data_IF_802684697306
#
_entry.id   IF_802684697306
#
_cell.length_a   1.000
_cell.length_b   1.000
_cell.length_c   1.000
_cell.angle_alpha   90.00
_cell.angle_beta   90.00
_cell.angle_gamma   90.00
#
_symmetry.space_group_name_H-M   'P 1'
#
loop_
_entity.id
_entity.type
_entity.pdbx_description
1 polymer ?
#
# COMPACT_ATOMS: atom_id res chain seq x y z
N UNK A 1 62.70 -15.17 19.03
CA UNK A 1 61.80 -16.36 18.98
C UNK A 1 62.49 -17.02 17.22
N UNK A 2 64.03 -17.42 17.02
CA UNK A 2 63.99 -19.15 16.40
C UNK A 2 63.43 -19.59 15.58
N UNK A 3 64.13 -19.71 14.59
CA UNK A 3 65.50 -20.28 13.78
C UNK A 3 65.32 -20.65 12.53
N UNK A 4 66.54 -19.75 11.92
CA UNK A 4 67.61 -20.52 10.96
C UNK A 4 67.14 -21.71 10.37
N UNK A 5 67.40 -21.64 8.75
CA UNK A 5 68.16 -22.56 7.87
C UNK A 5 68.74 -23.74 8.60
N UNK A 6 68.65 -24.62 7.80
CA UNK A 6 69.73 -26.35 7.50
C UNK A 6 70.05 -26.74 6.41
N UNK A 7 71.58 -25.80 5.42
CA UNK A 7 72.73 -27.01 5.93
C UNK A 7 72.59 -28.48 4.72
N UNK A 8 73.14 -28.71 3.96
CA UNK A 8 74.75 -28.86 3.74
C UNK A 8 75.22 -29.48 4.73
N UNK A 9 75.59 -31.10 4.18
CA UNK A 9 76.02 -32.05 4.53
C UNK A 9 77.60 -32.15 3.42
N UNK A 10 78.47 -32.16 3.05
CA UNK A 10 79.92 -32.30 3.65
C UNK A 10 80.42 -33.37 4.20
N UNK A 11 81.47 -33.82 3.21
CA UNK A 11 82.34 -35.00 3.74
C UNK A 11 82.44 -36.60 4.34
N UNK A 12 83.50 -37.10 3.95
CA UNK A 12 84.61 -36.75 3.87
C UNK A 12 85.53 -38.55 3.31
N UNK A 13 86.91 -38.50 3.08
CA UNK A 13 87.68 -39.26 3.56
C UNK A 13 87.96 -40.90 2.54
N UNK A 14 89.16 -41.03 2.36
CA UNK A 14 90.77 -40.92 2.67
C UNK A 14 91.92 -40.94 1.56
N UNK A 15 92.80 -40.31 2.23
CA UNK A 15 94.04 -40.05 1.12
C UNK A 15 95.28 -40.33 2.22
N UNK A 16 95.84 -41.93 2.13
CA UNK A 16 97.66 -41.84 2.58
C UNK A 16 98.31 -42.56 1.35
N UNK A 17 99.00 -42.27 0.74
CA UNK A 17 101.28 -41.23 1.45
C UNK A 17 101.54 -42.63 1.15
N UNK A 18 102.93 -42.93 0.66
CA UNK A 18 104.18 -42.52 0.18
C UNK A 18 105.38 -43.55 1.27
N UNK A 19 105.67 -44.36 0.86
CA UNK A 19 107.08 -44.59 0.93
C UNK A 19 108.25 -45.54 1.06
N UNK A 20 109.23 -45.57 0.46
CA UNK A 20 110.11 -46.85 -0.39
C UNK A 20 110.97 -47.33 0.85
N UNK A 21 111.98 -48.50 1.02
CA UNK A 21 112.49 -48.24 0.48
C UNK A 21 113.58 -49.24 -0.47
N UNK A 22 114.75 -49.25 -1.27
CA UNK A 22 115.71 -50.07 -1.68
C UNK A 22 117.02 -50.15 -0.90
N UNK A 23 117.82 -51.20 -1.01
CA UNK A 23 118.24 -51.41 -2.50
C UNK A 23 118.90 -52.83 -2.59
N UNK A 24 119.69 -53.10 -4.01
CA UNK A 24 120.78 -54.33 -4.04
C UNK A 24 120.42 -55.52 -4.87
N UNK A 25 120.94 -55.48 -6.37
CA UNK A 25 121.79 -56.22 -7.39
C UNK A 25 121.33 -57.55 -8.03
N UNK A 26 121.11 -57.66 -8.63
CA UNK A 26 121.50 -58.89 -9.33
C UNK A 26 121.18 -58.54 -11.28
N UNK A 27 121.97 -58.55 -12.23
CA UNK A 27 121.44 -58.45 -13.45
C UNK A 27 122.43 -59.63 -14.37
N UNK A 28 122.54 -60.04 -15.37
CA UNK A 28 121.19 -59.72 -15.90
C UNK A 28 120.36 -61.46 -16.72
N UNK A 29 119.80 -61.46 -17.60
CA UNK A 29 119.54 -62.04 -18.35
C UNK A 29 118.08 -61.45 -19.17
N UNK A 30 118.30 -61.45 -20.23
CA UNK A 30 117.60 -61.08 -21.69
C UNK A 30 116.33 -61.99 -22.19
N UNK A 31 115.31 -61.03 -22.69
CA UNK A 31 114.40 -61.77 -23.27
C UNK A 31 112.93 -62.22 -22.77
N UNK A 32 112.07 -60.84 -22.30
CA UNK A 32 110.88 -61.27 -23.64
C UNK A 32 110.16 -59.97 -23.66
N UNK A 33 110.37 -59.25 -24.43
CA UNK A 33 108.80 -58.32 -24.93
C UNK A 33 107.55 -58.69 -24.81
N UNK A 34 106.92 -59.23 -23.72
CA UNK A 34 105.63 -59.54 -23.59
C UNK A 34 104.85 -59.19 -22.65
N UNK A 35 104.81 -58.31 -21.42
CA UNK A 35 103.71 -57.88 -20.71
C UNK A 35 103.42 -56.78 -21.33
N UNK A 36 103.36 -55.92 -21.69
CA UNK A 36 103.88 -54.34 -22.42
C UNK A 36 102.57 -54.17 -22.17
N UNK A 37 102.16 -55.00 -23.64
CA UNK A 37 101.48 -54.70 -24.80
C UNK A 37 99.45 -56.02 -24.40
N UNK A 38 100.02 -56.53 -23.03
CA UNK A 38 99.25 -57.09 -22.75
C UNK A 38 98.15 -55.91 -21.52
N UNK A 39 99.13 -55.41 -20.80
CA UNK A 39 98.85 -54.14 -19.90
C UNK A 39 97.88 -53.25 -20.42
N UNK A 40 98.52 -52.62 -21.64
CA UNK A 40 98.10 -51.77 -22.55
C UNK A 40 96.69 -51.55 -23.27
N UNK A 41 96.55 -53.45 -23.42
CA UNK A 41 95.49 -53.89 -24.33
C UNK A 41 94.16 -53.61 -23.46
N UNK A 42 94.28 -54.40 -21.91
CA UNK A 42 93.58 -53.97 -20.65
C UNK A 42 93.46 -53.11 -20.32
N UNK A 43 94.27 -51.82 -20.02
CA UNK A 43 94.02 -50.51 -20.00
C UNK A 43 93.31 -49.45 -21.01
N UNK A 44 93.13 -49.93 -22.37
CA UNK A 44 92.07 -49.56 -23.44
C UNK A 44 90.84 -50.25 -23.64
N UNK A 45 90.61 -51.35 -22.87
CA UNK A 45 89.45 -51.70 -22.91
C UNK A 45 88.49 -51.51 -21.95
N UNK A 46 89.46 -50.70 -20.81
CA UNK A 46 88.74 -50.94 -19.50
C UNK A 46 88.08 -48.89 -19.80
N UNK A 47 89.41 -48.15 -20.82
CA UNK A 47 89.08 -47.18 -21.32
C UNK A 47 87.79 -46.90 -21.97
N UNK A 48 87.75 -48.02 -22.95
CA UNK A 48 86.22 -47.94 -23.92
C UNK A 48 85.45 -48.51 -23.11
N UNK A 49 85.18 -49.15 -22.27
CA UNK A 49 84.37 -49.37 -21.17
C UNK A 49 83.58 -48.41 -20.91
N UNK A 50 84.83 -47.45 -20.46
CA UNK A 50 84.36 -46.27 -19.68
C UNK A 50 84.10 -44.91 -20.33
N UNK A 51 84.18 -45.19 -21.77
CA UNK A 51 83.52 -44.46 -23.00
C UNK A 51 82.13 -44.55 -23.39
N UNK A 52 81.88 -45.87 -23.27
CA UNK A 52 80.73 -46.43 -23.36
C UNK A 52 79.65 -46.30 -22.21
N UNK A 53 80.21 -46.49 -21.37
CA UNK A 53 79.48 -45.97 -19.47
C UNK A 53 79.16 -44.50 -20.07
N UNK A 54 79.87 -43.31 -20.16
CA UNK A 54 79.63 -41.90 -20.27
C UNK A 54 78.52 -41.70 -21.12
N UNK A 55 78.91 -42.64 -22.22
CA UNK A 55 78.13 -42.59 -23.26
C UNK A 55 76.62 -42.78 -23.46
N UNK A 56 76.28 -44.12 -22.70
CA UNK A 56 75.17 -44.33 -22.11
C UNK A 56 74.48 -43.30 -21.19
N UNK A 57 75.16 -42.85 -20.17
CA UNK A 57 74.88 -41.67 -19.10
C UNK A 57 74.85 -40.00 -19.76
N UNK A 58 75.24 -39.89 -20.70
CA UNK A 58 74.94 -38.83 -21.65
C UNK A 58 73.54 -38.86 -22.19
N UNK A 59 73.44 -40.12 -22.79
CA UNK A 59 71.90 -40.64 -23.60
C UNK A 59 70.46 -40.77 -22.59
N UNK A 60 70.67 -41.25 -21.67
CA UNK A 60 70.30 -41.42 -20.18
C UNK A 60 69.64 -39.96 -19.63
N UNK A 61 70.89 -39.22 -19.49
CA UNK A 61 70.48 -37.64 -19.02
C UNK A 61 69.95 -36.60 -20.00
N UNK A 62 70.39 -36.74 -21.65
CA UNK A 62 69.46 -35.87 -22.59
C UNK A 62 68.08 -36.78 -22.58
N UNK A 63 68.19 -37.58 -22.31
CA UNK A 63 66.29 -38.39 -21.99
C UNK A 63 65.55 -37.45 -20.92
N UNK A 64 66.18 -37.57 -19.79
CA UNK A 64 65.58 -37.73 -18.80
C UNK A 64 65.35 -35.92 -19.05
N UNK A 65 65.72 -35.37 -19.30
CA UNK A 65 66.18 -34.03 -19.36
C UNK A 65 65.17 -33.61 -20.74
N UNK A 66 64.85 -34.12 -21.89
CA UNK A 66 63.91 -34.26 -22.32
C UNK A 66 62.44 -34.58 -22.13
N UNK A 67 62.11 -35.59 -21.28
CA UNK A 67 61.06 -36.04 -20.28
C UNK A 67 60.85 -34.75 -19.78
N UNK A 68 61.78 -34.41 -18.80
CA UNK A 68 61.61 -33.18 -18.04
C UNK A 68 61.33 -32.30 -18.43
N UNK A 69 61.93 -31.84 -19.93
CA UNK A 69 60.77 -30.72 -20.95
C UNK A 69 59.48 -30.61 -21.12
N UNK A 70 59.50 -31.70 -21.85
CA UNK A 70 57.61 -32.56 -21.82
C UNK A 70 56.92 -32.24 -20.61
N UNK A 71 56.75 -32.67 -19.64
CA UNK A 71 56.40 -32.24 -18.22
C UNK A 71 56.45 -30.89 -17.97
N UNK A 72 57.35 -30.25 -17.90
CA UNK A 72 57.19 -28.73 -17.42
C UNK A 72 56.56 -28.28 -18.71
N UNK A 73 55.90 -28.56 -19.84
CA UNK A 73 55.60 -28.27 -21.07
C UNK A 73 53.86 -28.34 -20.80
N UNK A 74 53.91 -29.07 -20.54
CA UNK A 74 52.74 -29.70 -20.08
C UNK A 74 51.88 -29.05 -18.70
N UNK A 75 52.75 -29.46 -17.58
CA UNK A 75 52.29 -28.12 -16.36
C UNK A 75 52.38 -27.09 -16.93
N UNK A 76 52.71 -26.37 -17.45
CA UNK A 76 52.96 -24.95 -17.74
C UNK A 76 51.38 -24.70 -18.77
N UNK A 77 50.99 -25.65 -19.85
CA UNK A 77 49.80 -25.47 -20.42
C UNK A 77 49.03 -25.78 -19.74
N UNK A 78 48.76 -26.93 -18.66
CA UNK A 78 47.77 -26.39 -17.52
C UNK A 78 47.49 -25.36 -16.50
N UNK A 79 49.02 -24.95 -16.10
CA UNK A 79 48.46 -23.80 -14.91
C UNK A 79 47.57 -22.63 -16.12
N UNK A 80 48.41 -22.64 -17.21
CA UNK A 80 47.50 -21.44 -17.94
C UNK A 80 45.85 -21.73 -18.51
N UNK A 81 45.69 -22.73 -18.84
CA UNK A 81 44.32 -23.44 -18.65
C UNK A 81 43.58 -23.33 -17.18
N UNK A 82 44.01 -23.23 -16.27
CA UNK A 82 43.75 -23.17 -14.96
C UNK A 82 43.46 -21.50 -14.82
N UNK A 83 44.14 -20.84 -14.88
CA UNK A 83 44.85 -19.01 -14.83
C UNK A 83 43.11 -19.11 -15.74
N UNK A 84 43.09 -19.16 -17.13
CA UNK A 84 41.99 -18.88 -17.53
C UNK A 84 40.99 -18.89 -17.25
N UNK A 85 40.27 -20.43 -16.80
CA UNK A 85 39.09 -20.64 -16.10
C UNK A 85 38.89 -20.12 -14.82
N UNK A 86 40.04 -19.54 -13.83
CA UNK A 86 40.07 -18.82 -13.09
C UNK A 86 39.21 -17.43 -12.97
N UNK A 87 39.98 -16.61 -14.27
CA UNK A 87 39.41 -16.06 -14.64
C UNK A 87 38.26 -15.71 -15.17
N UNK A 88 38.00 -16.74 -15.43
CA UNK A 88 36.51 -16.69 -16.35
C UNK A 88 35.31 -16.77 -15.09
N UNK A 89 35.91 -17.64 -13.87
CA UNK A 89 34.69 -18.14 -13.06
C UNK A 89 34.93 -16.68 -12.36
N UNK A 90 35.94 -15.76 -11.85
CA UNK A 90 35.67 -14.22 -11.48
C UNK A 90 34.58 -13.38 -12.37
N UNK A 91 35.02 -13.49 -13.44
CA UNK A 91 34.20 -12.46 -14.38
C UNK A 91 32.85 -12.57 -13.81
N UNK A 92 32.63 -14.32 -13.88
CA UNK A 92 31.36 -14.97 -14.18
C UNK A 92 30.60 -14.26 -12.27
N UNK A 93 31.44 -14.57 -11.43
CA UNK A 93 31.51 -14.09 -9.76
C UNK A 93 30.71 -12.88 -10.06
N UNK A 94 31.78 -11.82 -10.34
CA UNK A 94 31.54 -10.81 -10.61
C UNK A 94 30.24 -9.72 -11.36
N UNK A 95 29.39 -10.51 -12.68
CA UNK A 95 28.90 -10.74 -12.74
C UNK A 95 27.59 -11.05 -12.38
N UNK A 96 27.40 -11.95 -11.76
CA UNK A 96 26.83 -12.80 -10.39
C UNK A 96 26.29 -11.45 -9.19
N UNK A 97 27.26 -10.73 -8.68
CA UNK A 97 26.91 -10.76 -7.53
C UNK A 97 26.58 -8.75 -8.05
N UNK A 98 26.72 -8.18 -9.30
CA UNK A 98 25.32 -7.12 -9.96
C UNK A 98 24.64 -7.60 -9.84
N UNK A 99 23.97 -8.57 -10.44
CA UNK A 99 22.72 -9.16 -10.61
C UNK A 99 22.42 -9.16 -9.34
N UNK A 100 22.83 -10.00 -8.25
CA UNK A 100 22.34 -9.77 -6.51
C UNK A 100 21.73 -8.61 -6.37
N UNK A 101 23.24 -7.59 -6.55
CA UNK A 101 22.97 -6.31 -5.81
C UNK A 101 21.46 -5.52 -7.14
N UNK A 102 21.38 -5.95 -7.94
CA UNK A 102 20.42 -4.84 -8.58
C UNK A 102 18.89 -5.60 -8.44
N UNK A 103 18.65 -7.29 -8.30
CA UNK A 103 17.90 -7.61 -7.79
C UNK A 103 18.06 -7.04 -6.39
N UNK A 104 18.56 -7.01 -5.84
CA UNK A 104 18.27 -6.10 -3.99
C UNK A 104 17.83 -5.02 -4.01
N UNK A 105 17.99 -3.70 -5.04
CA UNK A 105 17.38 -2.92 -5.01
C UNK A 105 16.30 -2.55 -5.84
N UNK A 106 15.93 -3.94 -6.88
CA UNK A 106 14.11 -3.79 -7.38
C UNK A 106 13.75 -4.17 -6.51
N UNK A 107 14.09 -5.36 -5.03
CA UNK A 107 13.15 -5.34 -4.21
C UNK A 107 12.87 -4.75 -3.31
N UNK A 108 13.73 -4.06 -3.01
CA UNK A 108 13.09 -2.73 -2.20
C UNK A 108 12.38 -2.02 -2.57
N UNK A 109 12.95 -1.31 -3.86
CA UNK A 109 11.89 -0.30 -4.38
C UNK A 109 10.59 -1.31 -4.87
N UNK A 110 10.09 -2.13 -4.85
CA UNK A 110 9.27 -2.47 -5.09
C UNK A 110 8.53 -2.82 -3.87
N UNK A 111 9.06 -3.32 -2.61
CA UNK A 111 8.50 -3.29 -1.22
C UNK A 111 8.07 -2.02 -0.81
N UNK A 112 8.62 -0.50 -1.16
CA UNK A 112 8.34 0.55 -0.95
C UNK A 112 7.49 1.05 -1.92
N UNK A 113 7.45 1.18 -2.75
CA UNK A 113 6.09 0.88 -3.89
C UNK A 113 4.47 -0.03 -3.36
N UNK A 114 4.71 -0.84 -2.61
CA UNK A 114 3.87 -1.58 -2.28
C UNK A 114 3.30 -0.73 -0.74
N UNK A 115 4.30 -0.91 -0.17
CA UNK A 115 3.88 -0.41 1.32
C UNK A 115 3.05 1.31 0.81
N UNK A 116 3.72 1.80 0.03
CA UNK A 116 2.94 3.25 -0.51
C UNK A 116 1.67 3.12 -0.92
N UNK A 117 1.39 1.60 -1.81
CA UNK A 117 0.22 1.78 -2.47
C UNK A 117 -0.63 1.57 -1.64
N UNK A 118 -0.16 0.49 -0.52
CA UNK A 118 -1.11 0.52 0.47
C UNK A 118 -1.86 1.18 1.18
N UNK A 119 -0.39 2.06 2.18
CA UNK A 119 -0.98 3.49 2.50
C UNK A 119 -2.33 4.35 1.73
N UNK A 120 -1.98 4.52 0.24
CA UNK A 120 -3.11 5.04 -0.44
C UNK A 120 -4.28 4.22 -0.14
N UNK A 121 -3.98 2.57 -0.29
CA UNK A 121 -5.63 2.34 -0.69
C UNK A 121 -6.31 2.07 0.84
N UNK A 122 -5.49 2.43 2.15
CA UNK A 122 -6.22 2.64 3.12
C UNK A 122 -6.75 3.87 3.73
N UNK A 123 -6.12 5.26 2.92
CA UNK A 123 -6.54 6.25 2.91
C UNK A 123 -8.13 6.29 2.03
N UNK A 124 -8.10 5.55 1.08
CA UNK A 124 -8.96 5.51 0.19
C UNK A 124 -10.29 5.17 0.51
N UNK A 125 -10.16 3.84 1.43
CA UNK A 125 -11.11 3.34 2.14
C UNK A 125 -11.76 3.91 2.84
N UNK A 126 -10.58 4.66 4.08
CA UNK A 126 -11.11 6.01 4.87
C UNK A 126 -12.17 7.02 4.78
N UNK A 127 -11.74 7.04 3.36
CA UNK A 127 -12.39 8.52 2.60
C UNK A 127 -13.69 7.90 2.05
N UNK A 128 -13.76 6.76 1.33
CA UNK A 128 -15.14 6.21 0.76
C UNK A 128 -16.14 6.47 2.26
N UNK A 129 -15.80 5.47 3.54
CA UNK A 129 -16.38 5.39 4.62
C UNK A 129 -16.66 6.50 5.69
N UNK A 130 -15.90 7.67 5.26
CA UNK A 130 -16.51 8.93 5.48
C UNK A 130 -17.28 9.59 5.03
N UNK A 131 -17.46 9.23 3.63
CA UNK A 131 -18.27 9.99 2.52
C UNK A 131 -19.45 9.57 2.85
N UNK A 132 -19.59 7.99 2.86
CA UNK A 132 -20.88 7.21 2.98
C UNK A 132 -21.30 7.78 4.28
N UNK A 133 -20.85 7.56 5.59
CA UNK A 133 -21.72 8.46 6.42
C UNK A 133 -22.07 10.31 6.50
N UNK A 134 -21.45 10.83 6.15
CA UNK A 134 -21.85 12.09 5.40
C UNK A 134 -23.01 12.11 4.98
N UNK A 135 -23.35 11.11 3.44
CA UNK A 135 -24.18 11.17 2.59
C UNK A 135 -25.36 10.50 3.50
N UNK A 136 -25.03 9.46 4.33
CA UNK A 136 -26.08 9.01 5.66
C UNK A 136 -26.25 10.21 6.36
N UNK A 137 -25.77 10.86 7.03
CA UNK A 137 -26.33 12.15 7.51
C UNK A 137 -27.32 13.17 6.80
N UNK A 138 -26.75 13.38 5.49
CA UNK A 138 -27.27 14.41 5.20
C UNK A 138 -28.73 13.86 4.54
N UNK A 139 -28.85 12.44 3.94
CA UNK A 139 -30.08 11.98 3.56
C UNK A 139 -30.86 11.68 5.15
N UNK A 140 -30.86 11.42 5.92
CA UNK A 140 -31.19 11.82 7.56
C UNK A 140 -31.75 13.31 8.19
N UNK A 141 -31.19 14.40 7.49
CA UNK A 141 -30.99 15.70 7.64
C UNK A 141 -32.22 15.90 6.51
N UNK A 142 -32.07 15.63 5.61
CA UNK A 142 -33.13 15.94 4.64
C UNK A 142 -34.49 15.22 4.72
N UNK A 143 -34.92 13.73 5.00
CA UNK A 143 -36.05 13.54 5.24
C UNK A 143 -36.43 13.94 6.83
N UNK A 144 -35.73 13.99 7.60
CA UNK A 144 -36.07 14.99 9.12
C UNK A 144 -36.39 16.17 8.72
N UNK A 145 -35.93 16.75 8.01
CA UNK A 145 -36.78 18.30 7.53
C UNK A 145 -37.40 18.73 6.72
N UNK A 146 -37.67 17.70 5.79
CA UNK A 146 -39.01 17.44 5.00
C UNK A 146 -39.93 16.90 5.91
N UNK A 147 -39.99 15.60 6.54
CA UNK A 147 -41.06 15.27 7.52
C UNK A 147 -41.44 16.84 8.42
N UNK A 148 -40.98 17.70 8.96
CA UNK A 148 -40.64 18.52 9.58
C UNK A 148 -41.86 19.56 8.62
N UNK A 149 -41.16 19.90 7.40
CA UNK A 149 -42.08 20.96 6.66
C UNK A 149 -43.50 20.36 6.33
N UNK A 150 -43.52 19.04 5.73
CA UNK A 150 -44.82 18.47 5.79
C UNK A 150 -45.63 18.53 7.46
N UNK A 151 -45.62 18.33 8.21
CA UNK A 151 -45.92 18.71 9.22
C UNK A 151 -47.21 19.98 9.84
N UNK A 152 -46.02 20.86 9.64
CA UNK A 152 -45.90 22.39 9.15
C UNK A 152 -47.29 22.43 8.58
N UNK A 153 -46.68 22.22 7.42
CA UNK A 153 -47.60 22.57 6.07
C UNK A 153 -49.05 22.15 6.35
N UNK A 154 -49.22 20.91 6.73
CA UNK A 154 -50.18 20.14 7.11
C UNK A 154 -51.15 20.82 8.25
N UNK A 155 -50.78 22.00 9.46
CA UNK A 155 -51.15 22.25 10.29
C UNK A 155 -51.41 23.53 9.71
N UNK A 156 -50.87 24.28 9.36
CA UNK A 156 -51.05 25.56 8.73
C UNK A 156 -52.41 25.81 7.23
N UNK A 157 -52.50 24.88 6.82
CA UNK A 157 -53.28 23.90 5.99
C UNK A 157 -54.57 24.06 6.47
N UNK A 158 -54.65 23.23 7.98
CA UNK A 158 -55.79 23.26 8.55
C UNK A 158 -56.15 24.26 9.16
N UNK A 159 -55.42 25.01 9.59
CA UNK A 159 -55.78 26.24 10.58
C UNK A 159 -56.17 27.27 9.32
N UNK A 160 -55.37 27.46 7.98
CA UNK A 160 -55.99 28.11 7.13
C UNK A 160 -57.61 27.84 6.33
N UNK A 161 -57.97 26.31 6.47
CA UNK A 161 -59.31 25.47 6.58
C UNK A 161 -60.12 26.18 7.54
N UNK A 162 -59.85 26.21 8.43
CA UNK A 162 -60.82 26.69 9.64
C UNK A 162 -60.83 28.17 9.99
N UNK A 163 -60.09 28.88 9.70
CA UNK A 163 -60.40 30.53 9.50
C UNK A 163 -60.96 30.79 8.22
N UNK A 164 -61.18 30.02 7.00
CA UNK A 164 -62.03 29.81 5.99
C UNK A 164 -63.02 30.00 6.43
N UNK A 165 -63.73 28.59 6.77
CA UNK A 165 -64.87 28.33 7.30
C UNK A 165 -65.05 29.60 8.22
N UNK A 166 -64.77 29.87 9.35
CA UNK A 166 -64.75 31.24 10.42
C UNK A 166 -65.72 32.54 9.33
N UNK A 167 -64.40 33.21 8.30
CA UNK A 167 -65.00 33.99 7.95
C UNK A 167 -65.85 33.89 6.87
N UNK A 168 -66.46 32.92 6.30
CA UNK A 168 -67.71 32.53 5.36
C UNK A 168 -68.91 32.71 6.27
N UNK A 169 -68.49 32.26 7.22
CA UNK A 169 -69.79 32.10 8.61
C UNK A 169 -69.86 33.44 8.97
N UNK A 170 -68.87 34.47 9.15
CA UNK A 170 -69.06 36.01 9.32
C UNK A 170 -69.15 36.88 8.46
N UNK A 171 -69.38 36.05 7.09
CA UNK A 171 -69.90 36.70 6.04
C UNK A 171 -71.21 36.57 5.59
N UNK A 172 -71.49 35.37 5.96
CA UNK A 172 -73.45 35.03 5.88
C UNK A 172 -73.85 35.54 6.92
N UNK A 173 -73.50 35.59 8.09
CA UNK A 173 -74.41 36.24 9.44
C UNK A 173 -74.33 37.53 9.13
N UNK A 174 -73.22 38.55 9.00
CA UNK A 174 -73.15 39.54 8.38
C UNK A 174 -74.19 40.08 7.03
N UNK A 175 -74.45 39.21 5.90
CA UNK A 175 -75.26 39.39 5.08
C UNK A 175 -76.83 39.20 5.58
N UNK A 176 -76.98 38.51 6.68
CA UNK A 176 -78.77 38.10 7.19
C UNK A 176 -78.89 39.13 8.02
N UNK A 177 -78.10 39.70 8.89
CA UNK A 177 -77.91 40.56 9.56
C UNK A 177 -78.35 42.24 9.39
N UNK A 178 -77.52 42.36 7.83
CA UNK A 178 -77.86 43.33 7.32
C UNK A 178 -79.25 43.52 6.62
N UNK A 179 -79.93 42.44 6.24
CA UNK A 179 -80.94 42.21 5.52
C UNK A 179 -82.14 42.30 6.27
N UNK A 180 -82.06 41.81 7.91
CA UNK A 180 -82.73 42.22 8.63
C UNK A 180 -82.80 43.41 9.06
N UNK A 181 -81.78 44.14 9.23
CA UNK A 181 -82.00 45.40 9.70
C UNK A 181 -82.63 46.25 8.46
N UNK A 182 -82.57 46.20 7.57
CA UNK A 182 -83.46 46.75 6.34
C UNK A 182 -84.78 46.08 6.49
N UNK A 183 -85.18 44.83 6.74
CA UNK A 183 -86.70 44.42 6.90
C UNK A 183 -87.17 45.44 8.41
N UNK A 184 -86.51 45.20 9.02
CA UNK A 184 -87.03 45.96 10.53
C UNK A 184 -87.43 48.11 9.69
N UNK A 185 -86.30 48.40 9.45
CA UNK A 185 -86.74 49.89 8.94
C UNK A 185 -87.26 49.70 7.72
N UNK A 186 -87.64 49.00 6.70
CA UNK A 186 -88.59 49.33 5.92
C UNK A 186 -90.63 48.59 6.90
N UNK A 187 -90.44 47.65 7.80
CA UNK A 187 -91.14 47.52 8.72
C UNK A 187 -92.33 48.62 9.41
N UNK A 188 -90.55 49.23 9.98
CA UNK A 188 -90.81 50.43 10.88
C UNK A 188 -91.48 51.71 9.85
N UNK A 189 -90.91 51.77 8.43
CA UNK A 189 -91.55 53.09 7.19
C UNK A 189 -93.34 52.45 6.70
N UNK A 190 -93.56 50.92 7.32
CA UNK A 190 -94.43 50.43 6.65
C UNK A 190 -96.05 51.08 7.83
N UNK A 191 -95.14 51.11 9.13
CA UNK A 191 -96.46 51.45 10.17
C UNK A 191 -96.92 52.83 10.22
N UNK A 192 -98.31 53.25 9.48
CA UNK A 192 -98.99 54.61 9.18
C UNK A 192 -99.65 54.74 10.65
N UNK A 193 -100.05 56.42 10.61
CA UNK A 193 -100.94 56.94 11.90
C UNK A 193 -101.69 55.99 12.53
N UNK A 194 -102.58 55.18 11.29
CA UNK A 194 -104.02 54.51 11.73
C UNK A 194 -103.18 53.21 12.53
N UNK A 195 -102.35 52.25 12.68
CA UNK A 195 -101.67 51.50 13.70
C UNK A 195 -101.20 52.22 14.75
N UNK A 196 -100.79 52.78 14.62
CA UNK A 196 -100.47 53.84 15.89
C UNK A 196 -101.99 54.23 17.16
N UNK A 197 -102.78 54.50 16.59
CA UNK A 197 -104.21 54.36 17.17
C UNK A 197 -104.62 53.22 17.26
N UNK A 198 -104.60 52.31 16.70
CA UNK A 198 -105.07 50.72 17.03
C UNK A 198 -104.06 50.27 18.75
N UNK A 199 -102.81 50.47 18.52
CA UNK A 199 -102.20 50.21 19.36
C UNK A 199 -102.50 50.83 20.91
N UNK A 200 -102.86 51.40 20.85
CA UNK A 200 -103.37 52.52 21.96
C UNK A 200 -104.75 52.30 22.96
N UNK A 201 -105.27 51.03 22.00
CA UNK A 201 -106.59 50.59 22.73
C UNK A 201 -106.84 50.09 24.20
N UNK A 202 -107.37 50.22 24.80
CA UNK A 202 -107.84 49.95 26.09
C UNK A 202 -108.17 48.82 26.99
N UNK A 203 -109.16 48.54 25.79
CA UNK A 203 -110.20 46.97 26.09
C UNK A 203 -109.91 46.14 25.53
N UNK A 204 -108.87 45.47 24.56
CA UNK A 204 -108.36 44.62 23.65
C UNK A 204 -107.33 43.82 24.07
N UNK A 205 -106.56 45.23 23.98
CA UNK A 205 -104.63 44.83 24.15
C UNK A 205 -104.23 43.99 22.70
N UNK A 206 -104.66 43.48 21.67
CA UNK A 206 -104.26 42.21 20.93
C UNK A 206 -103.12 43.03 20.20
N UNK A 207 -103.30 43.93 19.75
CA UNK A 207 -102.42 44.57 19.13
C UNK A 207 -101.10 44.94 19.51
N UNK A 208 -100.81 45.36 20.43
CA UNK A 208 -99.86 44.99 21.91
C UNK A 208 -99.00 44.05 21.95
N UNK A 209 -100.02 42.81 22.37
CA UNK A 209 -99.11 41.51 22.31
C UNK A 209 -98.99 41.09 21.03
N UNK A 210 -99.30 41.49 19.93
CA UNK A 210 -98.58 41.81 18.79
C UNK A 210 -97.02 41.90 18.20
N UNK A 211 -96.92 43.18 18.64
CA UNK A 211 -96.20 43.92 18.52
C UNK A 211 -94.55 43.34 19.19
N UNK A 212 -95.40 43.45 20.61
CA UNK A 212 -94.29 42.38 21.79
C UNK A 212 -93.92 40.89 21.02
N UNK A 213 -94.77 39.90 20.62
CA UNK A 213 -94.14 38.91 19.96
C UNK A 213 -93.47 39.10 18.70
N UNK A 214 -93.61 40.17 17.65
CA UNK A 214 -92.73 40.32 16.94
C UNK A 214 -91.11 41.50 17.32
N UNK A 215 -91.36 42.13 18.06
CA UNK A 215 -90.49 42.64 18.85
C UNK A 215 -89.52 41.24 19.16
N UNK A 216 -89.92 40.20 20.19
CA UNK A 216 -89.50 39.15 20.62
C UNK A 216 -89.27 37.97 19.47
N UNK A 217 -89.45 38.06 18.35
CA UNK A 217 -89.32 37.14 17.07
C UNK A 217 -87.91 37.94 16.28
N UNK A 218 -88.40 39.26 16.48
CA UNK A 218 -86.76 40.01 15.67
C UNK A 218 -86.28 39.95 16.56
N UNK A 219 -86.10 39.57 18.12
CA UNK A 219 -84.87 39.66 19.09
C UNK A 219 -84.19 37.85 18.26
N UNK A 220 -85.09 37.11 18.83
CA UNK A 220 -84.55 35.91 18.86
C UNK A 220 -83.91 35.54 17.16
N UNK A 221 -84.35 36.23 16.51
CA UNK A 221 -83.55 36.30 14.61
C UNK A 221 -82.24 36.98 14.97
N UNK A 222 -81.74 38.33 15.88
CA UNK A 222 -80.82 38.99 15.59
C UNK A 222 -80.17 38.36 16.76
N UNK A 223 -80.72 37.36 18.07
CA UNK A 223 -79.83 36.43 19.11
C UNK A 223 -79.46 35.15 17.92
N UNK A 224 -79.91 34.55 16.77
CA UNK A 224 -79.82 33.41 16.21
C UNK A 224 -78.33 33.77 15.66
N UNK A 225 -78.46 35.38 14.90
CA UNK A 225 -77.49 35.86 14.11
C UNK A 225 -76.13 36.15 14.69
N UNK A 226 -76.23 36.66 16.04
CA UNK A 226 -75.19 37.34 16.76
C UNK A 226 -73.69 36.00 16.79
N UNK A 227 -72.75 36.15 16.38
CA UNK A 227 -71.44 35.70 16.48
C UNK A 227 -70.96 35.77 17.85
N UNK A 228 -70.77 34.94 18.44
CA UNK A 228 -69.95 34.30 20.00
C UNK A 228 -68.42 34.85 19.13
N UNK A 229 -67.76 36.05 20.30
CA UNK A 229 -66.54 35.90 20.01
C UNK A 229 -65.90 34.59 20.57
N UNK A 230 -64.71 34.23 19.86
CA UNK A 230 -64.36 32.98 20.22
C UNK A 230 -63.06 33.48 21.35
N UNK A 231 -63.73 32.48 22.78
CA UNK A 231 -63.06 32.73 24.25
C UNK A 231 -61.91 32.34 23.53
N UNK A 232 -60.62 33.13 23.70
CA UNK A 232 -59.49 32.75 23.32
C UNK A 232 -58.93 31.37 24.53
N UNK A 233 -58.94 30.25 24.23
CA UNK A 233 -58.39 29.26 24.90
C UNK A 233 -57.12 29.69 25.36
N UNK A 234 -57.08 30.07 26.57
CA UNK A 234 -55.47 30.31 27.33
C UNK A 234 -54.78 29.41 27.47
N UNK A 235 -53.20 29.61 26.53
CA UNK A 235 -51.65 28.44 26.29
C UNK A 235 -52.11 27.91 27.80
N UNK A 236 -51.97 26.50 27.22
CA UNK A 236 -50.89 25.51 28.19
C UNK A 236 -50.27 24.80 27.77
#
# INVERSE_FOLDING_TARGET
>A
MRTTTSAALAAAICACVLAGPAPLAFAPDARAAEPRDSREREALRRFQQALRREQQERAALEKALASAKDEAGGAGAERDAAAARARRAETAAAHLARELEALKRALREQSTQRASAETKLAKAQGRIAALEEKMRKSEQQHAATTESRDERDRKLLAELGVRGRSLATCEQKNVELYALGRELMERHRSLTCGDLLLANEPVTQLKRVQIENLLESYRDRLDAERIEPAVPVSGR
#
